data_IF_057805325482
#
_entry.id   IF_057805325482
#
_cell.length_a   1.000
_cell.length_b   1.000
_cell.length_c   1.000
_cell.angle_alpha   90.00
_cell.angle_beta   90.00
_cell.angle_gamma   90.00
#
_symmetry.space_group_name_H-M   'P 1'
#
loop_
_entity.id
_entity.type
_entity.pdbx_description
1 polymer ?
#
# COMPACT_ATOMS: atom_id res chain seq x y z
N UNK A 1 -21.69 -17.47 5.21
CA UNK A 1 -21.39 -18.26 3.95
C UNK A 1 -20.12 -19.13 3.79
N UNK A 2 -20.47 -20.26 3.31
CA UNK A 2 -18.89 -21.72 2.98
C UNK A 2 -17.96 -20.88 2.17
N UNK A 3 -16.68 -20.75 2.18
CA UNK A 3 -15.71 -20.63 0.75
C UNK A 3 -16.63 -21.93 -0.34
N UNK A 4 -17.32 -21.08 -0.79
CA UNK A 4 -17.72 -21.85 -1.98
C UNK A 4 -16.22 -21.34 -3.06
N UNK A 5 -15.81 -22.91 -3.85
CA UNK A 5 -15.34 -23.43 -4.72
C UNK A 5 -15.01 -21.92 -5.43
N UNK A 6 -14.01 -20.76 -5.43
CA UNK A 6 -13.51 -19.81 -5.93
C UNK A 6 -12.11 -20.41 -6.71
N UNK A 7 -12.02 -20.86 -7.54
CA UNK A 7 -10.52 -20.99 -8.38
C UNK A 7 -10.15 -20.07 -8.53
N UNK A 8 -9.36 -19.73 -7.41
CA UNK A 8 -8.27 -18.47 -7.22
C UNK A 8 -7.14 -18.69 -8.87
N UNK A 9 -6.87 -19.79 -9.42
CA UNK A 9 -5.36 -20.09 -10.76
C UNK A 9 -6.45 -19.24 -11.33
N UNK A 10 -7.76 -19.09 -12.38
CA UNK A 10 -8.18 -17.56 -12.78
C UNK A 10 -8.89 -16.51 -12.13
N UNK A 11 -7.88 -16.55 -11.09
CA UNK A 11 -8.74 -14.95 -10.03
C UNK A 11 -8.53 -13.74 -10.97
N UNK A 12 -7.41 -13.80 -11.38
CA UNK A 12 -6.89 -12.28 -11.73
C UNK A 12 -7.50 -12.08 -13.40
N UNK A 13 -7.52 -13.47 -13.92
CA UNK A 13 -8.54 -13.21 -15.08
C UNK A 13 -9.89 -12.55 -15.07
N UNK A 14 -10.24 -12.66 -14.03
CA UNK A 14 -11.98 -12.93 -13.83
C UNK A 14 -12.13 -11.68 -12.99
N UNK A 15 -11.38 -10.62 -12.59
CA UNK A 15 -11.42 -9.68 -11.12
C UNK A 15 -10.23 -8.83 -11.38
N UNK A 16 -10.40 -7.48 -11.70
CA UNK A 16 -12.21 -6.93 -11.13
C UNK A 16 -12.79 -7.30 -12.98
N UNK A 17 -13.95 -7.42 -13.18
CA UNK A 17 -14.80 -7.53 -13.80
C UNK A 17 -14.52 -6.37 -15.26
N UNK A 18 -15.14 -6.19 -15.83
CA UNK A 18 -14.98 -5.42 -17.46
C UNK A 18 -15.49 -3.75 -16.73
N UNK A 19 -16.04 -3.87 -15.72
CA UNK A 19 -16.81 -2.92 -15.28
C UNK A 19 -16.14 -2.23 -13.92
N UNK A 20 -14.97 -2.83 -13.21
CA UNK A 20 -14.15 -2.42 -12.29
C UNK A 20 -14.72 -3.37 -10.96
N UNK A 21 -14.99 -3.97 -11.88
CA UNK A 21 -15.51 -4.67 -9.96
C UNK A 21 -15.04 -5.99 -9.76
N UNK A 22 -14.62 -5.93 -8.07
CA UNK A 22 -14.41 -7.54 -7.73
C UNK A 22 -15.59 -7.91 -6.80
N UNK A 23 -16.68 -8.57 -7.17
CA UNK A 23 -18.24 -8.92 -6.93
C UNK A 23 -18.45 -7.45 -6.81
N UNK A 24 -18.79 -7.21 -5.63
CA UNK A 24 -20.13 -5.79 -5.21
C UNK A 24 -19.07 -4.38 -5.40
N UNK A 25 -17.74 -4.79 -4.80
CA UNK A 25 -17.13 -3.94 -4.32
C UNK A 25 -16.18 -2.81 -5.63
N UNK A 26 -15.86 -2.01 -5.67
CA UNK A 26 -14.85 -1.37 -7.01
C UNK A 26 -15.49 -0.44 -7.99
N UNK A 27 -15.55 -0.49 -9.35
CA UNK A 27 -16.75 0.46 -10.30
C UNK A 27 -15.99 1.63 -10.22
N UNK A 28 -16.51 2.51 -10.63
CA UNK A 28 -15.86 4.07 -10.85
C UNK A 28 -17.31 4.80 -10.84
N UNK A 29 -17.23 5.46 -9.00
CA UNK A 29 -18.42 6.58 -8.75
C UNK A 29 -17.73 7.93 -9.13
N UNK A 30 -17.82 8.18 -9.86
CA UNK A 30 -17.17 9.81 -10.68
C UNK A 30 -17.82 10.42 -12.00
N UNK A 31 -17.81 11.68 -11.88
CA UNK A 31 -18.12 12.39 -12.89
C UNK A 31 -17.93 12.07 -14.26
N UNK A 32 -19.25 11.89 -15.36
CA UNK A 32 -19.05 11.89 -16.55
C UNK A 32 -17.77 12.30 -17.45
N UNK A 33 -17.18 13.25 -17.20
CA UNK A 33 -16.06 13.77 -17.85
C UNK A 33 -14.69 13.55 -17.27
N UNK A 34 -14.49 12.88 -15.98
CA UNK A 34 -13.30 11.49 -15.60
C UNK A 34 -13.53 10.51 -16.06
N UNK A 35 -14.81 9.91 -16.52
CA UNK A 35 -15.00 8.55 -17.12
C UNK A 35 -13.99 8.20 -18.28
N UNK A 36 -14.00 9.00 -19.09
CA UNK A 36 -13.44 9.49 -20.54
C UNK A 36 -12.42 9.07 -20.25
N UNK A 37 -11.61 10.27 -19.08
CA UNK A 37 -10.20 9.92 -18.95
C UNK A 37 -9.85 8.62 -18.20
N UNK A 38 -10.63 8.19 -17.35
CA UNK A 38 -9.93 6.62 -16.96
C UNK A 38 -10.45 5.83 -17.87
N UNK A 39 -11.19 5.39 -19.21
CA UNK A 39 -11.44 4.37 -20.08
C UNK A 39 -9.82 4.81 -20.73
N UNK A 40 -9.59 6.23 -21.00
CA UNK A 40 -8.28 6.16 -21.62
C UNK A 40 -7.15 5.36 -20.77
N UNK A 41 -6.87 5.80 -19.85
CA UNK A 41 -6.16 4.87 -18.93
C UNK A 41 -6.25 3.61 -18.76
N UNK A 42 -7.47 2.58 -18.59
CA UNK A 42 -8.00 1.27 -19.08
C UNK A 42 -7.31 1.00 -19.81
N UNK A 43 -7.52 1.72 -21.07
CA UNK A 43 -7.20 1.12 -22.62
C UNK A 43 -5.60 1.25 -22.67
N UNK A 44 -5.07 2.09 -22.30
CA UNK A 44 -3.53 2.22 -22.54
C UNK A 44 -2.99 0.94 -21.72
N UNK A 45 -3.46 0.88 -20.10
CA UNK A 45 -3.25 -0.28 -19.33
C UNK A 45 -3.09 -1.42 -20.04
N UNK A 46 -4.58 -1.76 -20.66
CA UNK A 46 -4.88 -2.97 -21.54
C UNK A 46 -3.96 -3.26 -22.32
N UNK A 47 -3.29 -2.30 -23.24
CA UNK A 47 -2.51 -2.73 -24.58
C UNK A 47 -1.01 -2.41 -24.19
N UNK A 48 -0.45 -1.24 -23.89
CA UNK A 48 0.79 -0.60 -23.57
C UNK A 48 1.32 -1.78 -22.62
N UNK A 49 0.64 -1.48 -21.83
CA UNK A 49 1.28 -2.08 -20.18
C UNK A 49 2.10 -3.91 -20.67
N UNK A 50 0.84 -4.18 -21.16
CA UNK A 50 1.11 -5.91 -22.17
C UNK A 50 2.14 -5.68 -22.98
N UNK A 51 2.54 -5.03 -23.64
CA UNK A 51 3.04 -5.34 -24.68
C UNK A 51 4.79 -5.96 -24.49
N UNK A 52 5.76 -6.56 -25.48
CA UNK A 52 7.14 -6.59 -24.82
C UNK A 52 7.97 -5.48 -24.25
N UNK A 53 7.37 -4.72 -24.86
CA UNK A 53 8.51 -3.20 -24.84
C UNK A 53 8.38 -2.85 -23.46
N UNK A 54 7.03 -2.67 -22.78
CA UNK A 54 7.47 -2.17 -21.59
C UNK A 54 7.53 -2.79 -20.35
N UNK A 55 6.85 -4.49 -20.98
CA UNK A 55 7.78 -5.27 -19.53
C UNK A 55 8.99 -5.38 -19.79
N UNK A 56 9.63 -5.46 -20.89
CA UNK A 56 11.00 -5.19 -20.64
C UNK A 56 11.60 -4.48 -20.15
N UNK A 57 11.47 -2.59 -20.53
CA UNK A 57 11.69 -1.30 -20.03
C UNK A 57 11.41 -1.25 -18.56
N UNK A 58 10.70 -2.06 -18.25
CA UNK A 58 10.10 -1.87 -16.60
C UNK A 58 10.86 -2.86 -15.98
N UNK A 59 11.27 -3.91 -16.44
CA UNK A 59 11.75 -4.95 -16.06
C UNK A 59 12.75 -4.40 -15.46
N UNK A 60 13.78 -4.05 -16.15
CA UNK A 60 15.31 -3.62 -16.45
C UNK A 60 15.15 -2.39 -15.49
N UNK A 61 14.03 -1.25 -15.69
CA UNK A 61 14.14 0.15 -14.34
C UNK A 61 14.05 -0.72 -12.81
N UNK A 62 13.38 -1.64 -12.33
CA UNK A 62 13.66 -2.58 -11.36
C UNK A 62 14.55 -2.92 -11.18
N UNK A 63 15.52 -3.64 -12.24
CA UNK A 63 16.80 -4.14 -11.46
C UNK A 63 18.03 -3.28 -11.59
N UNK A 64 17.74 -2.17 -12.65
CA UNK A 64 18.90 -1.41 -12.33
C UNK A 64 19.20 -0.40 -11.70
N UNK A 65 17.68 0.48 -11.01
CA UNK A 65 17.75 2.11 -10.66
C UNK A 65 16.69 1.32 -9.27
N UNK A 66 15.60 0.67 -9.19
CA UNK A 66 15.04 -0.31 -7.92
C UNK A 66 15.80 -0.77 -6.88
N UNK A 67 16.35 -1.55 -7.66
CA UNK A 67 17.78 -2.55 -6.83
C UNK A 67 16.67 -3.68 -6.36
N UNK A 68 15.82 -4.39 -7.52
CA UNK A 68 15.24 -5.25 -7.03
C UNK A 68 15.73 -6.91 -7.80
N UNK A 69 15.36 -8.15 -7.50
CA UNK A 69 14.60 -8.58 -6.68
C UNK A 69 15.45 -8.16 -5.22
N UNK A 70 14.13 -7.57 -4.50
CA UNK A 70 14.65 -7.11 -3.04
C UNK A 70 14.59 -8.64 -1.94
N UNK A 71 15.92 -8.97 -1.23
CA UNK A 71 15.70 -10.14 -0.23
C UNK A 71 14.83 -10.04 0.50
N UNK A 72 14.58 -11.29 0.81
CA UNK A 72 14.01 -12.20 2.00
C UNK A 72 14.92 -12.36 3.21
N UNK A 73 14.62 -11.81 4.53
CA UNK A 73 15.79 -12.06 5.83
C UNK A 73 14.90 -13.12 6.84
N UNK A 74 15.80 -13.76 7.09
CA UNK A 74 15.51 -14.62 8.17
C UNK A 74 15.58 -13.91 9.47
N UNK A 75 14.54 -13.57 10.45
CA UNK A 75 14.90 -13.08 11.78
C UNK A 75 15.05 -14.39 12.63
N UNK A 76 16.30 -14.58 12.84
CA UNK A 76 16.82 -15.89 13.86
C UNK A 76 16.35 -15.41 15.31
N UNK A 77 17.49 -14.41 15.75
CA UNK A 77 17.33 -13.88 16.95
C UNK A 77 15.77 -13.73 17.72
N UNK A 78 15.02 -13.06 16.78
CA UNK A 78 13.83 -12.95 17.06
C UNK A 78 12.58 -13.83 16.92
N UNK A 79 13.04 -15.05 15.89
CA UNK A 79 12.42 -16.45 15.69
C UNK A 79 12.19 -17.30 17.70
N UNK A 80 13.86 -17.25 17.73
CA UNK A 80 14.41 -17.84 19.09
C UNK A 80 13.98 -17.33 20.21
N UNK A 81 13.46 -16.08 19.96
CA UNK A 81 13.27 -15.47 21.31
C UNK A 81 11.65 -15.75 21.80
N UNK A 82 10.79 -15.47 20.69
CA UNK A 82 9.14 -15.74 20.87
C UNK A 82 9.01 -17.28 20.47
N UNK A 83 9.38 -17.98 19.65
CA UNK A 83 8.77 -19.41 19.66
C UNK A 83 9.90 -20.34 19.08
N UNK A 84 10.65 -20.96 19.63
CA UNK A 84 11.96 -21.48 18.75
C UNK A 84 11.29 -22.40 17.55
N UNK A 85 9.76 -22.83 17.68
CA UNK A 85 9.09 -23.94 16.76
C UNK A 85 8.64 -22.89 15.41
N UNK A 86 8.71 -22.03 15.56
CA UNK A 86 8.08 -21.12 14.15
C UNK A 86 9.19 -20.09 13.95
N UNK A 87 9.21 -19.59 12.67
CA UNK A 87 10.36 -19.07 12.16
C UNK A 87 9.92 -17.91 11.06
N UNK A 88 10.43 -16.89 11.67
CA UNK A 88 10.00 -15.90 11.12
C UNK A 88 10.99 -15.37 9.98
N UNK A 89 9.92 -14.38 8.63
CA UNK A 89 11.10 -13.80 7.72
C UNK A 89 10.49 -12.25 7.63
N UNK A 90 10.92 -11.77 6.84
CA UNK A 90 10.74 -10.53 6.23
C UNK A 90 11.34 -10.67 5.40
N UNK A 91 10.06 -9.90 3.77
CA UNK A 91 10.32 -9.06 2.86
C UNK A 91 10.78 -7.73 2.89
N UNK A 92 12.02 -7.92 2.28
CA UNK A 92 12.94 -6.67 2.97
C UNK A 92 12.24 -5.31 1.34
N UNK A 93 11.44 -5.00 1.76
CA UNK A 93 10.57 -3.60 1.13
C UNK A 93 11.27 -2.26 0.91
N UNK A 94 12.02 -1.92 2.36
CA UNK A 94 12.26 -1.10 3.24
C UNK A 94 13.93 -0.99 2.58
N UNK A 95 14.43 -2.14 1.54
CA UNK A 95 15.52 -1.74 0.18
C UNK A 95 15.47 -1.25 -0.77
N UNK A 96 13.86 -1.51 -1.04
CA UNK A 96 13.77 -0.99 -2.57
C UNK A 96 13.94 0.51 -2.42
N UNK A 97 14.66 0.99 -3.61
CA UNK A 97 14.78 2.65 -3.60
C UNK A 97 13.92 3.44 -3.61
N UNK A 98 14.06 4.55 -2.87
CA UNK A 98 13.42 5.41 -1.83
C UNK A 98 12.91 4.72 -0.43
N UNK A 99 13.21 3.33 -0.16
CA UNK A 99 13.12 2.84 1.13
C UNK A 99 11.61 2.62 1.37
N UNK A 100 10.53 2.29 0.42
CA UNK A 100 9.30 1.62 0.88
C UNK A 100 8.75 0.98 -0.53
N UNK A 101 7.60 -0.07 -0.70
CA UNK A 101 7.09 -0.06 -1.40
C UNK A 101 6.44 0.52 -2.88
N UNK A 102 6.47 1.91 -2.49
CA UNK A 102 5.58 2.64 -3.19
C UNK A 102 5.92 3.24 -4.71
N UNK A 103 7.26 3.19 -4.82
CA UNK A 103 7.96 3.09 -5.90
C UNK A 103 7.73 2.01 -6.73
N UNK A 104 7.52 0.86 -6.05
CA UNK A 104 7.03 -0.51 -7.41
C UNK A 104 5.62 0.31 -8.81
N UNK A 105 4.67 0.53 -7.93
CA UNK A 105 3.90 0.95 -8.71
C UNK A 105 3.85 2.30 -9.11
N UNK A 106 4.50 3.63 -8.59
CA UNK A 106 5.00 4.88 -9.35
C UNK A 106 5.78 5.09 -10.44
N UNK A 107 6.75 3.50 -10.72
CA UNK A 107 7.78 3.44 -11.69
C UNK A 107 6.57 3.12 -12.54
N UNK A 108 6.01 2.21 -12.42
CA UNK A 108 4.78 1.66 -13.63
C UNK A 108 3.89 2.21 -14.28
N UNK A 109 3.24 3.36 -13.21
CA UNK A 109 2.31 4.12 -13.32
C UNK A 109 2.55 5.24 -14.45
N UNK A 110 4.16 6.09 -13.85
CA UNK A 110 4.73 6.60 -14.54
C UNK A 110 5.51 6.75 -16.03
N UNK A 111 5.92 5.05 -16.16
CA UNK A 111 6.11 4.79 -17.58
C UNK A 111 5.21 4.53 -18.78
N UNK A 112 4.10 4.30 -17.74
CA UNK A 112 2.70 4.29 -18.47
C UNK A 112 2.23 5.35 -19.44
N UNK A 113 2.31 6.39 -18.30
CA UNK A 113 2.20 8.13 -18.97
C UNK A 113 2.73 8.43 -19.79
N UNK A 114 4.17 8.08 -20.01
CA UNK A 114 5.64 8.11 -20.33
C UNK A 114 4.97 7.67 -22.21
N UNK A 115 4.37 6.52 -22.13
CA UNK A 115 4.01 5.73 -23.58
C UNK A 115 2.73 6.32 -23.67
N UNK A 116 1.58 7.11 -22.73
CA UNK A 116 0.48 7.62 -23.24
C UNK A 116 0.98 9.22 -23.86
N UNK A 117 2.20 9.17 -24.06
CA UNK A 117 2.42 10.68 -24.41
C UNK A 117 2.19 12.10 -23.49
N UNK A 118 1.94 11.66 -22.09
CA UNK A 118 1.71 12.83 -20.77
C UNK A 118 2.56 13.54 -20.84
N UNK A 119 2.65 14.38 -20.12
CA UNK A 119 3.47 15.38 -19.86
C UNK A 119 3.79 15.58 -17.99
N UNK A 120 3.01 15.50 -17.79
CA UNK A 120 3.06 15.60 -16.40
C UNK A 120 2.08 14.54 -15.45
N UNK A 121 2.33 13.93 -14.14
CA UNK A 121 1.84 13.34 -13.27
C UNK A 121 1.19 14.15 -12.27
N UNK A 122 0.13 14.12 -11.48
CA UNK A 122 -0.24 14.53 -10.42
C UNK A 122 -1.22 13.27 -9.33
N UNK A 123 -0.61 13.89 -8.34
CA UNK A 123 -0.89 12.57 -6.75
C UNK A 123 -1.58 13.36 -5.82
N UNK A 124 -1.74 12.68 -5.03
CA UNK A 124 -2.34 13.09 -3.83
C UNK A 124 -1.04 12.58 -2.68
N UNK A 125 -0.28 13.28 -1.68
CA UNK A 125 0.13 12.10 -0.19
C UNK A 125 -0.42 12.83 1.28
N UNK A 126 -0.09 11.54 2.22
CA UNK A 126 -0.48 12.45 3.29
C UNK A 126 1.02 12.02 4.09
N UNK A 127 1.39 10.81 4.37
CA UNK A 127 2.80 10.64 5.13
C UNK A 127 3.67 11.20 4.07
N UNK A 128 3.72 11.59 3.00
CA UNK A 128 4.61 11.72 1.87
C UNK A 128 5.70 10.78 1.48
N UNK A 129 5.43 9.45 1.66
CA UNK A 129 6.31 8.22 0.69
C UNK A 129 5.65 8.15 -0.10
N UNK A 130 4.01 8.61 -0.84
CA UNK A 130 3.80 8.29 -2.18
C UNK A 130 4.29 9.21 -2.70
N UNK A 131 4.13 10.58 -2.11
CA UNK A 131 4.49 11.73 -3.08
C UNK A 131 6.14 12.19 -3.68
N UNK A 132 6.90 11.22 -2.36
CA UNK A 132 8.61 10.94 -2.54
C UNK A 132 9.04 9.93 -3.62
N UNK A 133 8.41 8.88 -3.88
CA UNK A 133 7.88 7.47 -4.52
C UNK A 133 7.58 8.06 -6.52
N UNK A 134 6.83 8.57 -6.15
CA UNK A 134 5.85 9.38 -7.17
C UNK A 134 7.01 10.69 -8.28
N UNK A 135 7.77 11.90 -7.28
CA UNK A 135 8.35 12.83 -7.25
C UNK A 135 9.87 12.09 -8.18
N UNK A 136 10.24 10.75 -7.28
CA UNK A 136 11.49 10.25 -8.05
C UNK A 136 11.39 9.31 -9.55
N UNK A 137 9.95 9.07 -9.66
CA UNK A 137 9.52 8.00 -10.84
C UNK A 137 9.63 9.15 -11.77
N UNK A 138 9.08 10.29 -11.45
CA UNK A 138 8.60 11.45 -12.32
C UNK A 138 10.08 12.24 -12.71
N UNK A 139 10.74 12.56 -11.75
CA UNK A 139 12.36 13.00 -11.99
C UNK A 139 13.36 11.79 -13.14
N UNK A 140 13.27 10.33 -12.80
CA UNK A 140 13.72 9.71 -13.58
C UNK A 140 12.83 9.48 -15.16
N UNK A 141 11.56 10.01 -15.55
CA UNK A 141 10.97 9.99 -16.71
C UNK A 141 11.27 11.24 -17.33
N UNK A 142 11.55 12.30 -16.72
CA UNK A 142 11.94 13.63 -17.41
C UNK A 142 10.01 14.30 -17.12
N UNK A 143 9.59 14.25 -16.24
CA UNK A 143 7.86 14.38 -16.21
C UNK A 143 7.68 15.81 -15.19
N UNK A 144 6.96 16.63 -15.82
CA UNK A 144 6.57 17.44 -14.60
C UNK A 144 5.66 16.68 -13.45
N UNK A 145 5.65 16.85 -12.26
CA UNK A 145 5.02 16.13 -11.22
C UNK A 145 4.16 17.26 -9.79
N UNK A 146 3.37 17.41 -9.97
CA UNK A 146 2.63 17.55 -8.88
C UNK A 146 2.09 17.16 -7.94
N UNK A 147 2.53 17.85 -6.65
CA UNK A 147 2.16 16.45 -5.44
C UNK A 147 0.87 17.94 -4.32
N UNK A 148 -0.15 16.84 -4.09
CA UNK A 148 -1.02 17.80 -3.35
C UNK A 148 -1.29 17.35 -2.02
N UNK A 149 -0.67 17.98 -0.79
CA UNK A 149 -0.54 17.60 0.47
C UNK A 149 -1.18 18.39 1.24
N UNK A 150 -2.04 17.88 2.18
CA UNK A 150 -2.53 18.89 3.59
C UNK A 150 -1.57 20.09 4.31
N UNK A 151 -1.64 20.98 4.60
CA UNK A 151 -0.46 21.97 5.32
C UNK A 151 -0.53 21.64 6.40
N UNK A 152 -1.42 20.49 7.08
CA UNK A 152 -0.95 20.05 8.57
C UNK A 152 0.27 19.08 8.12
N UNK A 153 -0.22 18.00 7.28
CA UNK A 153 0.51 16.95 6.79
C UNK A 153 1.99 17.43 6.86
N UNK A 154 2.28 18.53 5.20
CA UNK A 154 3.35 19.00 5.23
C UNK A 154 4.35 19.96 6.17
N UNK A 155 3.47 20.13 7.28
CA UNK A 155 4.11 20.36 8.70
C UNK A 155 5.29 19.36 9.03
N UNK A 156 3.91 17.97 9.70
CA UNK A 156 4.59 16.85 10.21
C UNK A 156 5.30 16.66 9.41
N UNK A 157 5.41 16.33 8.10
CA UNK A 157 6.44 15.21 6.78
C UNK A 157 7.24 16.18 6.30
N UNK A 158 8.19 17.65 7.07
CA UNK A 158 8.87 18.18 6.30
C UNK A 158 10.19 17.71 5.25
N UNK A 159 10.19 16.49 6.40
CA UNK A 159 11.62 15.63 4.90
C UNK A 159 11.60 15.52 3.99
N UNK A 160 10.23 14.92 4.16
CA UNK A 160 9.67 13.89 2.60
C UNK A 160 9.41 15.25 1.45
N UNK A 161 8.81 16.35 1.94
CA UNK A 161 8.18 17.57 1.45
C UNK A 161 9.52 17.91 1.02
N UNK A 162 10.98 17.79 1.52
CA UNK A 162 12.48 18.53 1.02
C UNK A 162 12.43 17.62 -0.12
N UNK A 163 12.90 16.36 0.04
CA UNK A 163 13.04 15.24 -0.93
C UNK A 163 12.04 15.29 -2.17
N UNK A 164 10.90 15.65 -2.09
CA UNK A 164 10.02 15.96 -3.48
C UNK A 164 10.05 17.39 -3.98
N UNK A 165 10.51 18.14 -3.35
CA UNK A 165 11.22 19.79 -3.89
C UNK A 165 12.73 19.12 -4.47
N UNK A 166 13.44 18.99 -3.74
CA UNK A 166 14.75 18.46 -4.63
C UNK A 166 14.42 17.42 -5.57
N UNK A 167 13.41 16.56 -5.75
CA UNK A 167 13.45 15.95 -6.82
C UNK A 167 13.01 16.47 -8.35
N UNK A 168 12.28 17.82 -7.58
CA UNK A 168 12.00 18.78 -9.15
C UNK A 168 10.16 18.87 -8.90
N UNK A 169 9.76 17.93 -8.34
CA UNK A 169 7.97 18.19 -7.82
C UNK A 169 7.99 19.46 -7.38
N UNK A 170 6.76 19.48 -7.47
CA UNK A 170 5.55 20.99 -7.08
C UNK A 170 4.97 20.10 -6.28
N UNK A 171 5.20 20.96 -4.57
CA UNK A 171 4.29 20.49 -3.70
C UNK A 171 3.07 21.81 -3.86
N UNK A 172 1.77 21.08 -3.25
CA UNK A 172 0.67 21.88 -3.73
C UNK A 172 0.10 21.90 -2.02
N UNK A 173 0.27 22.95 -1.35
CA UNK A 173 -0.28 22.58 -0.22
C UNK A 173 -2.27 23.14 -0.46
N UNK A 174 -2.75 22.04 0.40
CA UNK A 174 -3.87 22.06 0.61
C UNK A 174 -4.61 22.64 1.80
N UNK A 175 -5.13 23.69 1.74
CA UNK A 175 -5.55 24.51 3.59
C UNK A 175 -7.29 24.35 3.68
N UNK A 176 -8.17 23.61 2.62
CA UNK A 176 -9.14 23.74 3.04
C UNK A 176 -9.81 22.81 4.34
N UNK A 177 -10.83 22.50 4.60
CA UNK A 177 -11.21 21.70 5.81
C UNK A 177 -10.10 21.17 6.91
N UNK A 178 -10.03 19.68 6.83
CA UNK A 178 -8.82 19.58 7.91
C UNK A 178 -7.68 19.93 7.22
N UNK A 179 -7.59 19.95 6.32
CA UNK A 179 -5.79 19.93 5.49
C UNK A 179 -5.19 18.68 6.00
N UNK A 180 -5.54 17.68 5.35
CA UNK A 180 -5.14 16.67 5.78
C UNK A 180 -5.21 15.65 4.35
N UNK A 181 -4.91 14.26 4.40
CA UNK A 181 -4.78 13.44 2.97
C UNK A 181 -6.18 13.55 2.45
N UNK A 182 -7.51 13.59 3.06
CA UNK A 182 -9.26 13.76 1.92
C UNK A 182 -9.28 14.50 1.42
N UNK A 183 -8.60 16.55 1.87
CA UNK A 183 -8.40 17.50 1.62
C UNK A 183 -7.57 17.46 -0.03
N UNK A 184 -6.53 16.35 0.07
CA UNK A 184 -5.67 16.65 -0.67
C UNK A 184 -5.86 15.54 -1.77
N UNK A 185 -6.71 14.28 -1.74
CA UNK A 185 -7.30 13.62 -3.02
C UNK A 185 -8.16 14.43 -3.68
N UNK A 186 -9.05 15.39 -3.23
CA UNK A 186 -9.88 16.30 -3.57
C UNK A 186 -9.64 16.88 -4.40
N UNK A 187 -8.37 18.11 -3.93
CA UNK A 187 -7.97 19.05 -4.41
C UNK A 187 -7.17 18.39 -5.97
N UNK A 188 -6.30 16.97 -5.90
CA UNK A 188 -5.63 16.02 -7.00
C UNK A 188 -6.55 15.87 -7.93
N UNK A 189 -7.78 15.47 -7.59
CA UNK A 189 -8.77 15.21 -8.40
C UNK A 189 -9.12 16.28 -9.41
N UNK A 190 -9.80 17.61 -8.42
CA UNK A 190 -10.06 18.94 -9.15
C UNK A 190 -9.41 19.16 -9.81
N UNK A 191 -7.80 19.11 -9.96
CA UNK A 191 -6.40 19.29 -10.45
C UNK A 191 -6.53 18.81 -11.59
N UNK A 192 -6.63 17.06 -12.16
CA UNK A 192 -6.69 15.88 -12.57
C UNK A 192 -7.59 16.62 -13.69
N UNK A 193 -8.78 16.98 -13.49
CA UNK A 193 -9.92 17.14 -13.93
C UNK A 193 -9.94 18.12 -15.21
N UNK A 194 -9.25 19.19 -14.74
CA UNK A 194 -8.15 20.78 -15.69
C UNK A 194 -7.38 19.94 -16.09
N UNK A 195 -6.77 18.49 -16.12
CA UNK A 195 -5.07 18.68 -16.80
C UNK A 195 -5.04 17.28 -17.26
N UNK A 196 -5.79 16.15 -17.78
CA UNK A 196 -6.43 15.08 -18.11
C UNK A 196 -5.56 14.60 -19.32
N UNK A 197 -5.90 15.90 -20.02
CA UNK A 197 -5.59 15.75 -21.20
C UNK A 197 -3.61 15.71 -21.92
N UNK A 198 -2.92 16.00 -20.86
CA UNK A 198 -1.80 16.66 -20.74
C UNK A 198 -1.09 15.42 -19.48
N UNK A 199 -1.77 15.26 -18.69
CA UNK A 199 -1.64 14.90 -17.22
C UNK A 199 -1.98 13.40 -17.42
N UNK A 200 -1.59 12.40 -16.43
CA UNK A 200 -2.29 11.63 -15.35
C UNK A 200 -2.22 11.99 -14.04
N UNK A 201 -3.24 11.09 -13.50
CA UNK A 201 -3.21 10.82 -11.97
C UNK A 201 -2.58 9.64 -11.28
N UNK A 202 -2.01 9.53 -10.41
CA UNK A 202 -0.97 8.15 -9.84
C UNK A 202 -1.37 8.14 -9.11
N UNK A 203 -2.39 7.58 -8.17
CA UNK A 203 -2.94 6.82 -7.20
C UNK A 203 -2.16 6.46 -6.01
N UNK A 204 -2.45 6.87 -4.75
CA UNK A 204 -1.35 6.29 -3.95
C UNK A 204 -1.25 5.18 -3.48
N UNK A 205 -2.61 4.30 -3.64
CA UNK A 205 -2.61 3.21 -3.22
C UNK A 205 -3.98 1.98 -4.17
N UNK A 206 -4.06 0.79 -3.39
CA UNK A 206 -5.17 0.07 -4.58
C UNK A 206 -6.77 0.56 -4.19
N UNK A 207 -6.91 2.20 -4.20
CA UNK A 207 -7.90 2.47 -4.01
C UNK A 207 -8.90 3.59 -4.92
N UNK A 208 -9.51 3.84 -5.47
CA UNK A 208 -10.22 5.13 -6.00
C UNK A 208 -10.47 4.16 -7.27
N UNK A 209 -11.33 4.98 -8.20
CA UNK A 209 -12.01 4.21 -9.55
C UNK A 209 -11.29 3.44 -10.37
N UNK A 210 -11.77 2.26 -10.99
CA UNK A 210 -11.31 1.69 -12.02
C UNK A 210 -10.70 2.67 -13.17
N UNK A 211 -9.09 2.29 -13.50
CA UNK A 211 -8.67 1.06 -13.34
C UNK A 211 -7.65 0.99 -12.13
N UNK A 212 -7.78 2.11 -11.16
CA UNK A 212 -6.40 2.53 -10.25
C UNK A 212 -6.39 0.91 -9.18
N UNK A 213 -7.64 0.39 -8.97
CA UNK A 213 -7.10 -0.38 -7.67
C UNK A 213 -6.24 -1.91 -8.29
N UNK A 214 -6.85 -2.18 -9.88
CA UNK A 214 -6.33 -2.91 -10.75
C UNK A 214 -4.64 -2.78 -11.06
N UNK A 215 -4.39 -1.71 -10.93
CA UNK A 215 -3.21 -1.36 -12.02
C UNK A 215 -1.99 -1.28 -10.97
N UNK A 216 -2.34 -0.47 -9.92
CA UNK A 216 -1.87 -0.26 -8.07
C UNK A 216 -1.38 -1.99 -8.25
N UNK A 217 -2.25 -2.81 -7.91
CA UNK A 217 -2.18 -4.28 -7.75
C UNK A 217 -1.05 -5.03 -8.06
N UNK A 218 -1.00 -4.72 -9.70
CA UNK A 218 -0.53 -5.55 -10.73
C UNK A 218 1.04 -5.20 -10.73
N UNK A 219 1.25 -3.85 -10.75
CA UNK A 219 2.48 -3.12 -10.40
C UNK A 219 2.97 -3.19 -9.29
N UNK A 220 2.54 -3.69 -8.33
CA UNK A 220 3.03 -4.23 -6.86
C UNK A 220 2.89 -5.58 -7.00
N UNK A 221 2.36 -6.47 -7.49
CA UNK A 221 2.52 -8.12 -7.69
C UNK A 221 4.08 -8.34 -7.57
N UNK A 222 4.70 -7.94 -8.32
CA UNK A 222 6.09 -8.39 -8.40
C UNK A 222 7.05 -8.41 -6.76
N UNK A 223 6.30 -8.01 -5.98
CA UNK A 223 6.33 -8.17 -4.43
C UNK A 223 6.42 -9.66 -4.17
N UNK A 224 5.12 -10.09 -4.46
CA UNK A 224 4.59 -11.50 -3.91
C UNK A 224 5.32 -12.56 -5.03
N UNK A 225 5.44 -12.04 -5.66
CA UNK A 225 6.24 -12.94 -7.21
C UNK A 225 7.42 -13.57 -6.58
N UNK A 226 8.35 -12.55 -6.36
CA UNK A 226 9.75 -12.60 -6.15
C UNK A 226 9.68 -13.07 -4.33
N UNK A 227 8.47 -12.58 -3.68
CA UNK A 227 8.53 -13.14 -2.45
C UNK A 227 8.78 -14.94 -2.10
N UNK A 228 7.55 -15.20 -3.01
CA UNK A 228 7.24 -16.68 -3.43
C UNK A 228 8.84 -17.66 -3.60
N UNK A 229 8.93 -17.12 -5.05
CA UNK A 229 10.02 -17.72 -5.60
C UNK A 229 11.14 -17.89 -4.33
N UNK A 230 11.86 -17.02 -4.10
CA UNK A 230 13.30 -16.41 -3.37
C UNK A 230 12.79 -17.59 -1.62
N UNK A 231 11.17 -17.48 -1.29
CA UNK A 231 10.92 -18.22 0.16
C UNK A 231 11.47 -19.80 -0.21
N UNK A 232 10.38 -20.01 -1.57
CA UNK A 232 10.93 -21.92 -2.17
C UNK A 232 12.40 -21.91 -1.76
N UNK A 233 13.00 -21.41 -3.01
CA UNK A 233 14.49 -21.21 -2.87
C UNK A 233 15.40 -21.22 -1.24
N UNK A 234 14.82 -20.75 -0.54
CA UNK A 234 15.33 -20.58 0.62
C UNK A 234 14.73 -21.84 1.48
N UNK A 235 13.69 -22.33 1.81
CA UNK A 235 13.63 -22.88 2.26
C UNK A 235 13.11 -24.56 2.11
N UNK A 236 13.04 -24.41 0.66
CA UNK A 236 12.46 -25.86 0.08
C UNK A 236 10.78 -25.64 0.48
N UNK A 237 10.02 -24.99 0.90
CA UNK A 237 8.26 -25.17 1.22
C UNK A 237 7.82 -23.84 0.89
N UNK A 238 6.44 -23.45 0.69
CA UNK A 238 6.19 -22.25 1.45
C UNK A 238 5.80 -21.91 2.44
N UNK A 239 5.45 -20.33 2.88
CA UNK A 239 5.75 -20.13 4.35
C UNK A 239 3.86 -20.75 4.83
N UNK A 240 3.52 -20.98 5.95
CA UNK A 240 2.46 -21.33 6.42
C UNK A 240 1.48 -20.06 6.47
N UNK A 241 1.89 -18.92 6.60
CA UNK A 241 1.15 -17.51 6.69
C UNK A 241 2.45 -16.68 5.94
N UNK A 242 1.49 -15.84 5.45
CA UNK A 242 2.43 -14.46 5.23
C UNK A 242 1.05 -13.09 5.51
N UNK A 243 1.85 -12.55 5.61
CA UNK A 243 1.30 -10.97 6.86
C UNK A 243 1.91 -9.55 6.86
N UNK A 244 0.97 -9.00 6.11
CA UNK A 244 1.04 -7.20 5.58
C UNK A 244 0.11 -6.16 6.52
N UNK A 245 0.79 -4.92 6.47
CA UNK A 245 -0.11 -4.47 7.01
C UNK A 245 -1.40 -3.47 5.90
N UNK A 246 -2.54 -3.01 6.35
CA UNK A 246 -3.31 -2.63 5.63
C UNK A 246 -4.11 -1.21 6.14
N UNK A 247 -3.54 -0.22 4.93
CA UNK A 247 -4.33 1.22 4.97
C UNK A 247 -5.31 1.03 3.88
N UNK A 248 -5.03 1.63 2.97
CA UNK A 248 -4.99 1.72 1.61
C UNK A 248 -5.08 0.07 0.96
N UNK A 249 -3.80 -0.75 1.11
CA UNK A 249 -3.59 -2.12 1.14
C UNK A 249 -2.88 -2.48 0.07
N UNK A 250 -2.13 -1.39 -0.72
CA UNK A 250 -1.15 -1.19 -1.34
C UNK A 250 0.02 -2.77 -1.78
N UNK A 251 0.55 -2.59 -0.55
CA UNK A 251 1.95 -3.31 -0.42
C UNK A 251 1.44 -4.83 0.08
N UNK A 252 -0.07 -4.85 1.07
CA UNK A 252 -0.54 -5.85 1.08
C UNK A 252 -0.94 -6.85 0.24
N UNK A 253 -1.64 -5.76 -0.52
CA UNK A 253 -1.93 -6.63 -2.29
C UNK A 253 -0.96 -6.85 -3.23
N UNK A 254 0.53 -6.13 -3.28
CA UNK A 254 1.68 -6.62 -3.67
C UNK A 254 1.86 -7.98 -3.09
N UNK A 255 2.20 -8.16 -1.92
CA UNK A 255 2.50 -9.44 -1.34
C UNK A 255 1.19 -10.74 -1.65
N UNK A 256 0.50 -10.45 -1.37
CA UNK A 256 -0.91 -11.57 -1.27
C UNK A 256 -0.85 -11.76 -2.60
N UNK A 257 -0.88 -11.17 -3.90
CA UNK A 257 -1.00 -11.50 -5.42
C UNK A 257 0.17 -12.81 -5.58
N UNK A 258 0.97 -12.79 -5.05
CA UNK A 258 2.06 -13.95 -5.25
C UNK A 258 1.32 -15.39 -4.85
N UNK A 259 0.14 -15.17 -3.74
CA UNK A 259 0.10 -16.35 -3.08
C UNK A 259 -1.36 -16.81 -2.55
N UNK A 260 -2.03 -16.01 -3.57
CA UNK A 260 -4.08 -16.41 -3.76
C UNK A 260 -4.07 -17.68 -4.13
N UNK A 261 -3.42 -18.29 -4.79
CA UNK A 261 -3.74 -19.92 -4.97
C UNK A 261 -3.26 -20.74 -4.29
N UNK A 262 -1.92 -20.42 -3.80
CA UNK A 262 -1.38 -21.57 -2.43
C UNK A 262 -1.98 -21.54 -1.03
N UNK A 263 -2.06 -22.55 -1.04
CA UNK A 263 -2.72 -23.14 0.90
C UNK A 263 -1.78 -22.41 1.83
N UNK A 264 -1.48 -21.18 1.48
CA UNK A 264 -0.76 -20.34 2.37
C UNK A 264 -1.87 -19.19 3.27
N UNK A 265 -2.18 -19.34 4.65
CA UNK A 265 -2.61 -18.26 5.47
C UNK A 265 -2.25 -17.07 4.86
N UNK A 266 -3.14 -15.98 4.97
CA UNK A 266 -2.92 -15.09 4.38
C UNK A 266 -3.59 -13.54 5.51
N UNK A 267 -3.04 -12.63 6.07
CA UNK A 267 -3.37 -11.99 7.13
C UNK A 267 -2.91 -10.53 6.73
N UNK A 268 -3.91 -9.48 6.46
CA UNK A 268 -4.31 -8.49 6.78
C UNK A 268 -4.15 -7.56 8.21
N UNK A 269 -3.41 -6.46 8.65
CA UNK A 269 -3.25 -6.04 9.83
C UNK A 269 -3.58 -4.53 9.49
N UNK A 270 -4.79 -4.50 10.40
CA UNK A 270 -5.31 -3.01 10.13
C UNK A 270 -4.83 -2.47 11.82
N UNK A 271 -4.23 -1.12 11.74
CA UNK A 271 -4.24 -0.32 13.00
C UNK A 271 -5.61 -0.18 13.72
N UNK A 272 -5.41 -0.54 15.00
CA UNK A 272 -6.40 -0.48 16.20
C UNK A 272 -6.10 0.37 17.03
N UNK A 273 -5.13 1.48 16.63
CA UNK A 273 -4.58 2.69 17.21
C UNK A 273 -4.76 2.91 19.11
N UNK A 274 -5.52 3.84 19.31
CA UNK A 274 -5.96 3.87 20.75
C UNK A 274 -6.70 3.21 21.50
N UNK A 275 -7.67 2.29 20.53
CA UNK A 275 -8.66 1.85 20.77
C UNK A 275 -10.41 1.64 19.34
N UNK A 276 -11.09 0.82 20.16
CA UNK A 276 -12.90 0.79 19.03
C UNK A 276 -13.10 1.78 19.07
N UNK A 277 -13.26 2.96 19.34
CA UNK A 277 -14.16 4.13 19.39
C UNK A 277 -13.25 4.50 17.76
N UNK A 278 -14.56 5.47 17.24
CA UNK A 278 -14.29 6.07 15.80
C UNK A 278 -13.49 7.08 16.16
N UNK A 279 -12.55 7.56 15.71
CA UNK A 279 -11.94 8.64 15.57
C UNK A 279 -10.71 8.20 16.36
N UNK A 280 -10.76 6.63 17.04
CA UNK A 280 -9.48 6.10 18.20
C UNK A 280 -8.56 4.69 16.77
N UNK A 281 -8.95 4.67 15.65
CA UNK A 281 -8.59 3.86 14.90
C UNK A 281 -8.86 3.98 13.50
N UNK A 282 -7.56 2.94 12.43
CA UNK A 282 -8.47 3.25 10.94
C UNK A 282 -8.90 1.42 10.42
N UNK A 283 -9.40 0.55 11.38
CA UNK A 283 -9.23 -0.52 11.04
C UNK A 283 -10.14 -0.19 9.95
N UNK A 284 -10.52 -0.48 8.83
CA UNK A 284 -12.19 -0.32 7.89
C UNK A 284 -12.71 -1.48 7.62
N UNK A 285 -12.06 -2.76 7.33
CA UNK A 285 -12.49 -4.27 6.77
C UNK A 285 -12.90 -4.62 8.38
N UNK A 286 -12.18 -4.39 9.24
CA UNK A 286 -12.81 -4.98 10.82
C UNK A 286 -13.86 -4.45 11.60
N UNK A 287 -14.13 -3.06 11.48
CA UNK A 287 -15.05 -2.06 11.90
C UNK A 287 -15.80 -1.45 11.18
N UNK A 288 -16.04 -1.18 9.82
CA UNK A 288 -16.45 -0.40 8.84
C UNK A 288 -17.49 -1.33 8.29
N UNK A 289 -18.39 -0.31 7.51
CA UNK A 289 -19.34 -0.92 6.37
C UNK A 289 -19.35 -0.47 5.22
N UNK A 290 -19.85 -1.32 4.43
CA UNK A 290 -20.20 -0.79 2.95
C UNK A 290 -19.98 0.66 2.66
N UNK A 291 -19.52 1.16 1.47
CA UNK A 291 -19.75 2.52 1.24
C UNK A 291 -18.77 2.98 -0.10
N UNK A 292 -19.59 4.22 -0.49
CA UNK A 292 -18.46 4.99 -1.33
C UNK A 292 -17.90 6.22 -1.13
N UNK A 293 -16.80 6.16 -1.81
CA UNK A 293 -15.66 7.57 -0.95
C UNK A 293 -14.62 7.71 -2.01
N UNK A 294 -14.16 8.62 -2.56
CA UNK A 294 -13.23 9.06 -4.20
C UNK A 294 -13.06 8.12 -4.87
N UNK A 295 -14.54 7.95 -5.25
CA UNK A 295 -15.27 7.01 -6.86
C UNK A 295 -14.87 5.81 -6.61
N UNK A 296 -15.50 4.87 -5.65
CA UNK A 296 -15.07 3.72 -5.45
C UNK A 296 -15.84 3.19 -4.40
N UNK A 297 -16.89 1.75 -4.86
CA UNK A 297 -17.30 1.07 -3.29
C UNK A 297 -16.40 0.36 -3.17
N UNK A 298 -16.48 0.33 -1.39
CA UNK A 298 -15.68 -0.86 -0.31
C UNK A 298 -16.52 -0.66 1.09
N UNK A 299 -15.14 -1.41 2.14
CA UNK A 299 -15.86 -1.19 3.28
C UNK A 299 -14.59 0.42 4.20
N UNK A 300 -15.96 0.44 4.49
CA UNK A 300 -15.27 2.46 4.89
C UNK A 300 -15.90 2.88 6.77
N UNK A 301 -15.01 3.39 7.17
CA UNK A 301 -15.24 3.90 8.68
C UNK A 301 -16.57 5.08 8.32
N UNK A 302 -17.95 5.38 8.70
CA UNK A 302 -18.58 6.27 8.68
C UNK A 302 -18.58 6.97 9.98
N UNK A 303 -18.88 8.07 10.15
CA UNK A 303 -19.80 8.92 10.93
C UNK A 303 -21.05 8.56 10.99
N UNK A 304 -21.86 9.08 12.07
CA UNK A 304 -23.66 9.08 12.14
C UNK A 304 -24.43 9.71 10.88
N UNK A 305 -23.90 10.19 9.77
CA UNK A 305 -24.25 10.98 8.88
C UNK A 305 -24.08 10.18 7.18
N UNK A 306 -23.61 8.97 7.27
CA UNK A 306 -22.72 7.83 7.02
C UNK A 306 -21.12 8.63 5.64
N UNK A 307 -20.69 9.42 6.08
CA UNK A 307 -19.29 10.11 5.90
C UNK A 307 -18.46 9.89 5.88
N UNK A 308 -17.51 9.68 5.33
CA UNK A 308 -16.11 8.95 5.86
C UNK A 308 -15.92 9.69 7.33
N UNK A 309 -15.36 8.91 8.39
CA UNK A 309 -15.48 9.31 9.68
C UNK A 309 -13.69 9.81 10.20
N UNK A 310 -13.02 10.40 10.62
CA UNK A 310 -11.94 10.62 11.15
C UNK A 310 -11.31 9.33 11.64
N UNK A 311 -10.25 9.38 11.15
CA UNK A 311 -9.56 7.87 11.46
C UNK A 311 -8.13 8.37 12.24
N UNK A 312 -7.35 7.54 12.81
CA UNK A 312 -6.39 7.78 13.57
C UNK A 312 -5.33 6.30 13.81
N UNK A 313 -3.89 6.60 13.59
CA UNK A 313 -3.04 5.20 14.01
C UNK A 313 -1.89 6.20 14.34
N UNK A 314 -0.77 5.18 15.29
CA UNK A 314 0.72 6.14 15.09
C UNK A 314 1.20 6.14 14.12
N UNK A 315 0.99 5.33 13.19
CA UNK A 315 1.34 5.19 11.46
C UNK A 315 0.24 6.04 10.90
N UNK A 316 1.11 7.22 10.26
CA UNK A 316 0.30 7.99 9.46
C UNK A 316 0.18 7.92 7.69
N UNK A 317 1.24 6.67 7.24
CA UNK A 317 0.37 6.05 6.37
C UNK A 317 -0.64 5.08 6.00
N UNK A 318 -1.01 4.60 7.38
CA UNK A 318 -2.41 3.92 7.84
C UNK A 318 -3.75 4.32 7.86
N UNK A 319 -3.50 5.93 7.49
CA UNK A 319 -4.60 6.93 8.59
C UNK A 319 -5.50 7.15 7.25
N UNK A 320 -6.42 6.06 6.66
CA UNK A 320 -7.04 6.14 5.79
C UNK A 320 -8.97 5.15 6.16
N UNK A 321 -9.92 6.17 6.12
CA UNK A 321 -10.90 5.67 6.31
C UNK A 321 -11.49 4.56 5.54
N UNK A 322 -10.96 4.04 4.77
CA UNK A 322 -11.07 3.05 3.46
C UNK A 322 -10.14 1.92 3.32
N UNK A 323 -10.45 1.09 2.46
CA UNK A 323 -9.30 0.06 2.16
C UNK A 323 -9.98 -0.42 0.50
N UNK A 324 -8.52 -1.01 -0.16
CA UNK A 324 -8.49 -1.40 -1.34
C UNK A 324 -10.18 -2.32 -1.73
N UNK A 325 -10.69 -1.87 -2.97
CA UNK A 325 -12.15 -2.82 -2.97
C UNK A 325 -11.84 -4.25 -3.08
N UNK A 326 -10.38 -4.53 -3.68
CA UNK A 326 -10.27 -5.86 -3.71
C UNK A 326 -9.72 -6.54 -2.31
N UNK A 327 -9.23 -5.86 -1.30
CA UNK A 327 -9.30 -6.17 0.33
C UNK A 327 -10.58 -6.50 0.56
N UNK A 328 -11.75 -5.57 0.40
CA UNK A 328 -13.01 -6.13 1.01
C UNK A 328 -13.51 -7.37 -0.06
N UNK A 329 -13.88 -7.73 -0.85
CA UNK A 329 -14.08 -9.14 -2.15
C UNK A 329 -12.81 -9.93 -1.62
N UNK A 330 -11.71 -10.03 -1.18
CA UNK A 330 -11.19 -11.13 -0.09
C UNK A 330 -11.56 -11.44 0.87
N UNK A 331 -11.93 -10.10 1.74
CA UNK A 331 -12.25 -10.29 3.04
C UNK A 331 -13.44 -11.10 3.15
N UNK A 332 -14.65 -10.72 2.31
CA UNK A 332 -15.91 -11.05 2.29
C UNK A 332 -15.68 -12.77 1.88
N UNK A 333 -14.35 -13.40 0.98
CA UNK A 333 -14.37 -14.30 0.24
C UNK A 333 -14.28 -15.44 1.62
N UNK A 334 -13.78 -14.92 2.30
CA UNK A 334 -12.63 -15.74 3.47
C UNK A 334 -11.30 -15.85 3.16
N UNK A 335 -10.82 -15.59 2.26
CA UNK A 335 -9.18 -15.80 1.81
C UNK A 335 -8.25 -15.46 2.21
N UNK A 336 -8.21 -13.79 2.66
CA UNK A 336 -7.61 -13.15 4.01
C UNK A 336 -8.23 -12.84 4.49
N UNK A 337 -7.66 -13.32 6.22
CA UNK A 337 -8.45 -12.83 7.26
C UNK A 337 -7.26 -11.25 7.70
N UNK A 338 -8.58 -10.67 7.84
CA UNK A 338 -8.38 -9.52 8.97
C UNK A 338 -8.17 -9.32 10.44
N UNK A 339 -7.11 -8.45 10.55
CA UNK A 339 -7.37 -8.35 12.33
C UNK A 339 -6.06 -7.09 12.51
N UNK A 340 -6.59 -7.13 13.87
CA UNK A 340 -5.80 -5.53 14.57
C UNK A 340 -4.48 -5.43 15.12
N UNK A 341 -3.95 -4.85 15.22
CA UNK A 341 -2.88 -4.56 16.28
C UNK A 341 -2.79 -2.68 16.88
N UNK A 342 -2.70 -2.61 18.17
CA UNK A 342 -2.79 -1.17 18.71
C UNK A 342 -1.05 -0.87 18.70
N UNK A 343 -1.35 0.80 18.86
CA UNK A 343 -0.15 1.65 19.02
C UNK A 343 0.88 0.54 20.10
N UNK A 344 0.46 0.75 20.93
CA UNK A 344 1.64 -0.07 21.96
C UNK A 344 2.37 -1.68 21.36
N UNK A 345 1.09 -2.24 21.16
CA UNK A 345 1.99 -3.33 20.48
C UNK A 345 2.84 -3.12 18.66
N UNK A 346 2.20 -2.09 18.41
CA UNK A 346 3.44 -1.78 17.54
C UNK A 346 4.28 -1.14 17.42
N UNK A 347 4.83 0.03 18.38
CA UNK A 347 6.08 0.66 18.93
C UNK A 347 6.71 -0.81 19.43
N UNK A 348 6.17 -1.57 20.63
CA UNK A 348 6.81 -2.34 21.09
C UNK A 348 7.78 -3.46 20.10
N UNK A 349 6.62 -3.81 18.76
CA UNK A 349 7.50 -4.36 17.86
C UNK A 349 8.63 -4.08 17.13
N UNK A 350 8.24 -2.27 16.71
CA UNK A 350 9.70 -1.15 16.15
C UNK A 350 10.73 -1.42 16.42
N UNK A 351 10.93 -1.27 18.39
CA UNK A 351 12.17 -1.10 19.03
C UNK A 351 12.54 -3.29 19.21
N UNK A 352 11.53 -3.96 19.30
CA UNK A 352 12.11 -5.52 19.09
C UNK A 352 13.06 -5.67 18.07
N UNK A 353 11.87 -5.07 17.04
CA UNK A 353 13.18 -6.02 15.49
C UNK A 353 14.16 -4.98 15.30
N UNK A 354 14.00 -3.63 15.79
CA UNK A 354 15.49 -2.63 15.66
C UNK A 354 16.95 -3.67 16.30
N UNK A 355 16.53 -3.63 17.83
CA UNK A 355 17.02 -3.86 18.69
C UNK A 355 17.50 -5.68 18.88
N UNK A 356 16.41 -6.48 17.66
CA UNK A 356 16.77 -7.64 18.24
C UNK A 356 17.93 -8.39 16.66
N UNK A 357 17.47 -7.72 15.35
CA UNK A 357 17.74 -7.42 14.47
C UNK A 357 18.52 -6.77 13.54
N UNK A 358 18.59 -5.44 13.70
CA UNK A 358 19.46 -4.41 13.07
C UNK A 358 18.39 -3.69 12.25
N UNK A 359 17.61 -3.62 12.50
CA UNK A 359 16.77 -3.46 11.19
C UNK A 359 15.69 -2.57 11.73
N UNK A 360 15.79 -1.46 11.02
CA UNK A 360 14.65 0.18 11.64
C UNK A 360 13.40 -0.17 10.52
N UNK A 361 12.12 -0.71 11.16
CA UNK A 361 11.00 -0.52 10.07
C UNK A 361 10.22 0.95 10.46
N UNK A 362 9.50 1.53 9.29
CA UNK A 362 8.68 1.93 9.32
C UNK A 362 7.49 1.90 10.41
N UNK A 363 6.90 2.39 11.23
CA UNK A 363 5.78 2.13 11.64
C UNK A 363 4.67 1.69 11.76
N UNK A 364 3.90 2.02 10.17
CA UNK A 364 3.24 1.15 9.14
C UNK A 364 4.02 -0.40 9.41
N UNK A 365 5.25 -0.66 8.81
CA UNK A 365 5.23 -2.22 8.60
C UNK A 365 5.20 -2.45 9.93
N UNK A 366 5.86 -2.30 11.10
CA UNK A 366 5.77 -1.96 12.48
C UNK A 366 4.32 -3.37 13.14
N UNK A 367 3.39 -2.67 12.46
CA UNK A 367 2.20 -3.42 12.68
C UNK A 367 1.93 -4.93 12.23
N UNK A 368 2.44 -4.96 10.80
CA UNK A 368 2.50 -6.22 10.59
C UNK A 368 3.83 -6.91 11.02
N UNK A 369 4.66 -6.88 12.07
CA UNK A 369 5.60 -7.34 12.43
C UNK A 369 5.28 -7.63 13.85
N UNK A 370 4.13 -7.09 14.63
CA UNK A 370 3.68 -6.74 16.17
C UNK A 370 2.46 -8.40 15.56
N UNK A 371 2.07 -8.59 14.82
CA UNK A 371 0.78 -9.44 14.40
C UNK A 371 1.37 -10.53 14.12
N UNK A 372 2.70 -10.70 13.37
CA UNK A 372 3.60 -11.73 13.05
C UNK A 372 4.24 -12.74 14.28
N UNK A 373 4.58 -11.27 15.36
CA UNK A 373 5.44 -12.19 16.66
C UNK A 373 4.15 -12.60 17.58
N UNK A 374 2.65 -12.08 17.58
CA UNK A 374 1.83 -12.55 17.96
C UNK A 374 1.22 -13.83 17.78
N UNK A 375 1.27 -14.01 16.33
CA UNK A 375 1.26 -15.18 15.37
C UNK A 375 1.91 -16.51 16.01
N UNK A 376 3.02 -15.88 15.81
CA UNK A 376 4.26 -17.09 16.00
C UNK A 376 4.03 -17.80 17.73
N UNK A 377 3.53 -16.93 18.80
CA UNK A 377 3.22 -17.16 20.10
C UNK A 377 2.00 -18.03 19.89
N UNK A 378 0.98 -18.32 19.21
CA UNK A 378 -0.40 -18.78 18.90
C UNK A 378 0.32 -20.48 18.01
N UNK A 379 1.33 -20.36 17.37
CA UNK A 379 1.62 -21.86 16.64
C UNK A 379 2.32 -22.75 17.11
N UNK A 380 2.23 -23.80 17.25
CA UNK A 380 2.87 -24.72 17.40
C UNK A 380 4.85 -25.16 16.73
N UNK A 381 4.41 -24.60 15.43
CA UNK A 381 5.63 -24.93 14.74
C UNK A 381 5.12 -24.35 13.14
N UNK A 382 6.07 -24.07 12.52
CA UNK A 382 5.89 -23.47 10.87
C UNK A 382 6.79 -22.33 10.88
N UNK A 383 6.16 -21.41 9.54
CA UNK A 383 7.02 -20.14 9.03
C UNK A 383 5.98 -19.09 8.72
N UNK A 384 6.23 -17.72 8.72
CA UNK A 384 5.42 -16.16 8.68
C UNK A 384 6.60 -15.91 8.19
N UNK A 385 5.82 -15.24 6.85
CA UNK A 385 6.51 -14.04 5.65
C UNK A 385 5.91 -13.03 6.05
N UNK A 386 6.80 -12.00 6.76
CA UNK A 386 5.99 -10.76 6.83
C UNK A 386 6.71 -9.49 5.48
N UNK A 387 5.55 -8.80 5.15
CA UNK A 387 5.95 -7.63 3.94
C UNK A 387 6.80 -6.46 5.33
N UNK A 388 7.49 -6.49 4.98
CA UNK A 388 8.74 -4.82 5.54
C UNK A 388 7.89 -4.11 4.62
N UNK A 389 7.07 -3.23 4.57
CA UNK A 389 6.69 -2.53 3.56
C UNK A 389 7.39 -1.31 3.40
N UNK A 390 8.27 -0.95 4.59
CA UNK A 390 9.12 0.19 3.96
C UNK A 390 10.24 0.55 5.68
N UNK A 391 11.15 1.54 5.53
CA UNK A 391 12.40 1.72 6.20
C UNK A 391 11.83 3.00 7.92
N UNK A 392 12.66 2.77 8.65
CA UNK A 392 11.86 3.55 9.94
C UNK A 392 12.73 5.52 9.86
N UNK A 393 13.57 5.10 8.90
CA UNK A 393 14.08 6.59 8.82
C UNK A 393 13.27 8.03 8.55
N UNK A 394 12.17 7.70 8.44
CA UNK A 394 11.22 9.05 8.57
C UNK A 394 10.32 8.95 9.86
N UNK A 395 10.67 8.15 10.34
CA UNK A 395 9.86 8.48 11.71
C UNK A 395 10.75 8.75 12.99
N UNK A 396 11.92 8.73 12.76
CA UNK A 396 12.77 9.10 13.83
C UNK A 396 12.96 10.24 14.82
N UNK A 397 12.82 11.44 14.06
CA UNK A 397 12.16 12.34 14.88
C UNK A 397 10.72 12.35 15.87
N UNK A 398 10.03 11.46 15.35
CA UNK A 398 8.82 11.12 16.32
C UNK A 398 8.75 10.45 17.29
N UNK A 399 9.71 9.17 17.00
CA UNK A 399 10.55 8.12 17.92
C UNK A 399 11.06 8.67 18.79
N UNK A 400 11.90 9.67 18.82
CA UNK A 400 13.08 10.19 19.64
C UNK A 400 12.14 11.55 20.69
N UNK A 401 11.12 12.16 20.34
CA UNK A 401 10.64 12.70 20.61
C UNK A 401 9.36 12.45 21.59
N UNK A 402 9.05 11.14 21.22
CA UNK A 402 7.98 10.53 22.17
C UNK A 402 8.03 9.56 23.17
N UNK A 403 9.39 8.84 22.86
CA UNK A 403 9.88 7.66 23.57
C UNK A 403 10.94 8.00 24.33
N UNK A 404 11.77 8.83 23.87
CA UNK A 404 12.75 9.02 25.13
C UNK A 404 13.76 8.78 25.05
N UNK A 405 14.32 8.17 23.89
CA UNK A 405 15.88 7.37 23.67
C UNK A 405 16.87 8.42 24.18
N UNK A 406 17.28 7.91 25.12
CA UNK A 406 18.42 8.39 25.90
C UNK A 406 19.98 7.13 25.17
#
# INVERSE_FOLDING_TARGET
MQMNNMDFETYFKNYPDANGYFGKYGGAYIPEELKKAMAEIDHAYQTISKSRKFIAELRRIRKEFQGRPTPISHLERLSEKINTGVQLYVKREDLNHTGAHKLNHCMGEVLLAKYMGKKKVIAETGAGQHGVALATAAAYFGMECDIYMGAVDIKKQAPNVARMKILGARVVEVKEGLATLKEAVDAAFAAYMKEYKDAIYCIGSVVGPHPFPMMVRDFQSVVGIEAREQFLEMTGELPDAIVACVGGGSNAMGLFAGFLNDPVTIYGVEPLGRGTALGDHAASLTYGEEGVMHGFNSIMLKDEKGEPAPVYSVASGLDYPSSGPEHAFLHDLGRVKYDVVNDDETIDAFFTLSRMEGIIPAIESSHAVAYGMKLAKQMNKGSILINLSGRGDKDMDYILERYGIR
#
